data_IF_715277469576
#
_entry.id   IF_715277469576
#
_cell.length_a   1.000
_cell.length_b   1.000
_cell.length_c   1.000
_cell.angle_alpha   90.00
_cell.angle_beta   90.00
_cell.angle_gamma   90.00
#
_symmetry.space_group_name_H-M   'P 1'
#
loop_
_entity.id
_entity.type
_entity.pdbx_description
1 polymer ?
#
# COMPACT_ATOMS: atom_id res chain seq x y z
N UNK A 1 33.78 28.71 -27.52
CA UNK A 1 33.88 27.32 -28.36
C UNK A 1 34.17 26.80 -27.70
N UNK A 2 33.80 25.65 -26.98
CA UNK A 2 33.10 24.75 -27.21
C UNK A 2 33.20 23.54 -27.44
N UNK A 3 33.76 21.93 -27.33
CA UNK A 3 32.45 21.39 -26.27
C UNK A 3 32.99 19.78 -26.93
N UNK A 4 32.84 18.69 -26.42
CA UNK A 4 31.87 17.56 -26.01
C UNK A 4 32.66 15.90 -25.99
N UNK A 5 32.62 15.46 -24.94
CA UNK A 5 31.18 15.07 -23.99
C UNK A 5 31.72 13.86 -23.12
N UNK A 6 31.88 13.58 -21.81
CA UNK A 6 30.99 13.02 -20.55
C UNK A 6 30.14 11.72 -21.09
N UNK A 7 30.32 10.68 -20.46
CA UNK A 7 30.47 10.56 -19.13
C UNK A 7 30.27 9.25 -18.51
N UNK A 8 30.75 8.55 -17.82
CA UNK A 8 31.37 7.18 -16.76
C UNK A 8 30.74 5.92 -17.47
N UNK A 9 31.77 5.02 -17.01
CA UNK A 9 31.62 3.73 -17.13
C UNK A 9 30.41 2.31 -16.90
N UNK A 10 30.71 1.66 -17.21
CA UNK A 10 29.83 0.56 -17.88
C UNK A 10 29.50 -0.62 -16.53
N UNK A 11 28.96 -0.76 -16.52
CA UNK A 11 28.02 -2.17 -15.82
C UNK A 11 28.88 -3.29 -15.21
N UNK A 12 28.24 -4.30 -14.01
CA UNK A 12 28.27 -5.34 -13.73
C UNK A 12 27.77 -6.21 -12.96
N UNK A 13 26.32 -6.09 -12.82
CA UNK A 13 25.80 -7.52 -12.46
C UNK A 13 24.80 -7.58 -11.18
N UNK A 14 24.06 -8.31 -10.63
CA UNK A 14 23.27 -9.30 -10.55
C UNK A 14 21.86 -9.08 -11.34
N UNK A 15 21.36 -9.81 -11.90
CA UNK A 15 20.42 -10.84 -12.53
C UNK A 15 19.28 -10.98 -12.02
N UNK A 16 17.99 -10.84 -12.57
CA UNK A 16 16.84 -11.68 -12.98
C UNK A 16 16.39 -12.09 -11.89
N UNK A 17 14.95 -12.49 -11.95
CA UNK A 17 14.01 -13.27 -12.20
C UNK A 17 12.58 -13.00 -11.91
N UNK A 18 12.04 -13.05 -12.87
CA UNK A 18 10.29 -13.39 -13.67
C UNK A 18 9.26 -12.25 -12.74
N UNK A 19 9.41 -11.72 -14.21
CA UNK A 19 7.44 -12.16 -15.17
C UNK A 19 6.57 -11.96 -14.28
N UNK A 20 5.26 -11.44 -14.74
CA UNK A 20 3.91 -10.69 -14.66
C UNK A 20 3.49 -9.65 -15.40
N UNK A 21 3.34 -10.44 -16.79
CA UNK A 21 3.05 -9.44 -18.09
C UNK A 21 1.53 -8.65 -18.25
N UNK A 22 1.58 -6.84 -17.99
CA UNK A 22 0.12 -6.42 -17.38
C UNK A 22 0.43 -5.64 -18.23
N UNK A 23 1.12 -5.30 -19.80
CA UNK A 23 1.30 -4.37 -20.78
C UNK A 23 0.05 -3.98 -21.09
N UNK A 24 -0.99 -2.75 -20.26
CA UNK A 24 -2.05 -2.28 -21.35
C UNK A 24 -1.85 -0.72 -21.64
N UNK A 25 -1.86 -0.13 -23.10
CA UNK A 25 -1.54 0.14 -23.70
C UNK A 25 -2.39 2.09 -23.15
N UNK A 26 -1.34 3.09 -22.98
CA UNK A 26 -2.00 4.26 -22.84
C UNK A 26 -3.16 5.34 -22.13
N UNK A 27 -2.57 5.46 -20.98
CA UNK A 27 -2.92 6.50 -20.40
C UNK A 27 -1.71 7.34 -19.56
N UNK A 28 -1.53 8.63 -20.03
CA UNK A 28 -0.71 9.73 -19.56
C UNK A 28 -0.46 9.34 -18.28
N UNK A 29 0.67 8.96 -17.78
CA UNK A 29 0.76 8.96 -16.62
C UNK A 29 1.55 10.19 -15.89
N UNK A 30 0.48 10.71 -14.94
CA UNK A 30 0.93 11.79 -14.29
C UNK A 30 1.55 11.21 -13.31
N UNK A 31 2.95 11.42 -13.42
CA UNK A 31 4.17 11.25 -12.45
C UNK A 31 4.12 12.76 -11.67
N UNK A 32 2.72 12.63 -10.78
CA UNK A 32 2.47 12.96 -9.23
C UNK A 32 3.88 12.29 -8.72
N UNK A 33 5.10 12.88 -8.34
CA UNK A 33 6.23 12.40 -7.81
C UNK A 33 5.26 12.26 -6.00
N UNK A 34 4.73 11.10 -5.71
CA UNK A 34 5.03 10.44 -4.39
C UNK A 34 6.13 11.08 -3.77
N UNK A 35 5.68 11.92 -2.54
CA UNK A 35 7.28 12.26 -2.11
C UNK A 35 7.53 11.53 -1.33
N UNK A 36 8.92 10.83 -1.76
CA UNK A 36 9.11 9.95 -1.19
C UNK A 36 9.71 9.76 0.60
N UNK A 37 8.74 9.29 0.96
CA UNK A 37 8.83 8.94 2.65
C UNK A 37 9.65 8.42 2.57
N UNK A 38 10.31 8.29 3.91
CA UNK A 38 11.49 7.54 4.57
C UNK A 38 10.64 6.01 4.21
N UNK A 39 11.47 5.46 3.42
CA UNK A 39 10.99 3.93 3.16
C UNK A 39 10.04 2.70 4.16
N UNK A 40 8.83 3.35 4.84
CA UNK A 40 7.90 2.60 5.38
C UNK A 40 7.49 1.23 4.71
N UNK A 41 7.88 0.24 5.43
CA UNK A 41 7.41 -1.04 4.68
C UNK A 41 6.33 -1.42 5.54
N UNK A 42 5.33 -1.03 4.59
CA UNK A 42 4.09 -1.49 4.67
C UNK A 42 4.07 -2.68 4.63
N UNK A 43 2.87 -3.52 5.29
CA UNK A 43 2.60 -4.78 5.06
C UNK A 43 1.10 -4.71 4.96
N UNK A 44 0.08 -5.58 4.26
CA UNK A 44 -1.57 -5.53 4.38
C UNK A 44 -1.33 -7.11 4.58
N UNK A 45 -2.57 -7.74 5.12
CA UNK A 45 -3.31 -9.25 4.81
C UNK A 45 -4.87 -8.80 5.43
N UNK A 46 -5.42 -10.09 5.03
CA UNK A 46 -6.66 -10.44 5.41
C UNK A 46 -6.72 -11.05 6.33
N UNK A 47 -7.47 -11.20 7.55
CA UNK A 47 -7.80 -12.16 8.42
C UNK A 47 -8.19 -13.88 7.57
N UNK A 48 -7.88 -15.22 7.89
CA UNK A 48 -8.74 -15.92 7.14
C UNK A 48 -10.16 -16.16 6.85
N UNK A 49 -10.57 -16.37 7.87
CA UNK A 49 -11.74 -16.13 7.54
C UNK A 49 -12.91 -15.13 6.26
N UNK A 50 -11.76 -13.54 5.97
CA UNK A 50 -11.71 -12.13 5.08
C UNK A 50 -12.59 -11.33 5.72
N UNK A 51 -13.06 -11.41 6.89
CA UNK A 51 -13.80 -10.36 7.28
C UNK A 51 -13.23 -9.28 7.74
N UNK A 52 -11.85 -9.28 7.62
CA UNK A 52 -11.36 -7.98 8.55
C UNK A 52 -9.38 -7.80 7.80
N UNK A 53 -9.78 -6.48 7.18
CA UNK A 53 -8.41 -6.38 6.63
C UNK A 53 -7.37 -5.51 7.45
N UNK A 54 -5.81 -5.64 7.70
CA UNK A 54 -5.17 -5.49 8.50
C UNK A 54 -3.82 -4.88 8.09
N UNK A 55 -3.27 -3.68 8.70
CA UNK A 55 -2.06 -2.76 8.14
C UNK A 55 -1.24 -2.74 9.22
N UNK A 56 0.27 -3.15 8.63
CA UNK A 56 0.93 -2.64 9.14
C UNK A 56 2.26 -2.06 8.60
N UNK A 57 2.96 -0.59 9.41
CA UNK A 57 3.66 -0.18 8.97
C UNK A 57 4.59 -0.12 9.82
N UNK A 58 6.01 -0.37 9.52
CA UNK A 58 7.28 0.42 10.12
C UNK A 58 8.63 0.83 9.43
N UNK A 59 8.75 1.90 10.61
CA UNK A 59 9.46 2.74 9.77
C UNK A 59 9.06 4.27 10.02
N UNK A 60 8.94 5.40 9.58
CA UNK A 60 8.97 6.92 9.96
C UNK A 60 9.95 7.28 10.55
N UNK A 61 9.99 8.76 9.91
CA UNK A 61 11.22 9.57 10.88
C UNK A 61 11.02 10.29 11.97
N UNK A 62 9.45 10.32 12.04
CA UNK A 62 8.80 11.42 13.27
C UNK A 62 7.75 10.52 14.03
N UNK A 63 7.89 10.65 15.03
CA UNK A 63 6.98 10.59 16.26
C UNK A 63 5.23 10.60 15.83
N UNK A 64 5.18 11.70 14.63
CA UNK A 64 4.15 11.82 13.94
C UNK A 64 3.67 11.17 12.66
N UNK A 65 4.08 10.03 12.42
CA UNK A 65 4.29 8.93 11.37
C UNK A 65 3.36 8.43 11.73
N UNK A 66 2.25 8.38 11.56
CA UNK A 66 0.91 7.21 11.59
C UNK A 66 0.43 6.93 10.05
N UNK A 67 -0.54 5.75 10.20
CA UNK A 67 -1.11 4.89 9.26
C UNK A 67 -2.52 4.40 9.67
N UNK A 68 -2.95 4.01 8.28
CA UNK A 68 -4.07 3.62 8.47
C UNK A 68 -4.00 2.39 7.70
N UNK A 69 -5.21 1.42 7.87
CA UNK A 69 -5.60 0.40 6.81
C UNK A 69 -6.83 0.86 5.91
N UNK A 70 -7.04 0.87 4.20
CA UNK A 70 -8.45 1.40 4.30
C UNK A 70 -8.84 -0.03 3.51
N UNK A 71 -10.20 -0.29 3.44
CA UNK A 71 -10.65 -1.78 2.90
C UNK A 71 -11.32 -1.32 2.11
N UNK A 72 -11.44 -1.98 0.95
CA UNK A 72 -12.84 -2.06 0.22
C UNK A 72 -13.35 -3.45 0.68
N UNK A 73 -15.20 -3.15 0.60
CA UNK A 73 -15.39 -4.48 1.72
C UNK A 73 -16.58 -4.54 0.43
N UNK A 74 -16.68 -6.02 0.02
CA UNK A 74 -18.08 -6.25 -0.30
C UNK A 74 -19.50 -6.46 -0.19
N UNK A 75 -20.36 -6.07 -0.28
CA UNK A 75 -21.76 -6.37 0.45
C UNK A 75 -21.90 -8.00 0.15
N UNK A 76 -23.30 -8.37 0.58
CA UNK A 76 -23.78 -9.44 0.00
C UNK A 76 -25.00 -9.40 -1.40
N UNK A 77 -25.08 -8.08 -1.40
CA UNK A 77 -25.44 -7.89 -2.93
C UNK A 77 -24.26 -7.24 -3.64
N UNK A 78 -23.44 -7.77 -3.69
CA UNK A 78 -22.18 -7.44 -4.81
C UNK A 78 -21.90 -6.06 -4.35
N UNK A 79 -22.12 -5.15 -3.72
CA UNK A 79 -21.58 -3.68 -3.79
C UNK A 79 -20.78 -3.32 -2.81
N UNK A 80 -19.77 -2.48 -3.74
CA UNK A 80 -18.59 -2.35 -2.89
C UNK A 80 -18.76 -0.63 -1.79
N UNK A 81 -18.22 -1.40 -0.52
CA UNK A 81 -18.30 -0.08 0.43
C UNK A 81 -16.90 0.27 0.82
N UNK A 82 -16.19 1.06 1.64
CA UNK A 82 -15.41 1.98 1.89
C UNK A 82 -15.41 1.56 3.43
N UNK A 83 -14.39 1.05 3.90
CA UNK A 83 -14.35 0.56 5.92
C UNK A 83 -12.60 1.57 6.00
N UNK A 84 -12.43 2.62 6.42
CA UNK A 84 -11.38 3.02 7.05
C UNK A 84 -10.88 2.30 8.43
N UNK A 85 -9.62 1.68 8.98
CA UNK A 85 -9.07 1.55 10.08
C UNK A 85 -8.66 2.56 11.08
N UNK A 86 -8.72 2.19 12.09
CA UNK A 86 -7.41 3.82 12.92
C UNK A 86 -6.43 4.16 12.51
N UNK A 87 -6.42 4.82 12.57
CA UNK A 87 -4.86 5.78 12.92
C UNK A 87 -4.46 4.89 13.84
N UNK A 88 -3.10 4.56 13.30
CA UNK A 88 -1.85 4.47 14.32
C UNK A 88 -0.40 4.65 13.99
N UNK A 89 0.20 4.07 14.92
CA UNK A 89 1.98 4.68 15.17
C UNK A 89 2.51 3.76 14.14
N UNK A 90 3.20 4.51 13.27
CA UNK A 90 4.22 3.67 12.48
C UNK A 90 5.27 3.06 13.02
N UNK A 91 6.30 4.06 13.52
CA UNK A 91 7.37 3.71 14.12
C UNK A 91 7.05 2.71 15.55
N UNK A 92 6.13 2.26 16.04
CA UNK A 92 5.68 1.58 16.90
C UNK A 92 5.41 0.35 16.65
N UNK A 93 4.91 0.30 15.15
CA UNK A 93 4.49 -0.99 14.12
C UNK A 93 3.45 -1.19 14.77
N UNK A 94 2.73 -0.51 14.97
CA UNK A 94 0.97 -0.41 15.43
C UNK A 94 0.22 -1.39 14.05
N UNK A 95 -0.55 -2.09 14.69
CA UNK A 95 -1.22 -2.86 13.43
C UNK A 95 -2.82 -2.02 13.29
N UNK A 96 -3.13 -1.20 12.36
CA UNK A 96 -4.37 -0.79 12.11
C UNK A 96 -5.57 -1.92 11.46
N UNK A 97 -6.08 -1.72 11.69
CA UNK A 97 -7.49 -2.92 11.89
C UNK A 97 -8.93 -2.21 11.40
N UNK A 98 -9.29 -2.59 9.67
CA UNK A 98 -11.16 -2.46 9.77
C UNK A 98 -11.55 -3.76 9.52
N UNK A 99 -12.87 -3.78 10.07
CA UNK A 99 -13.72 -4.80 10.01
C UNK A 99 -15.03 -4.38 9.29
N UNK A 100 -14.92 -5.67 7.82
CA UNK A 100 -15.95 -5.74 6.94
C UNK A 100 -16.73 -6.28 7.58
N UNK A 101 -16.71 -7.31 8.33
CA UNK A 101 -17.88 -8.32 8.97
C UNK A 101 -16.86 -9.02 10.23
N UNK A 102 -17.63 -9.46 11.74
CA UNK A 102 -17.31 -10.13 12.60
C UNK A 102 -17.36 -11.71 11.68
N UNK A 103 -18.64 -11.77 11.03
CA UNK A 103 -18.85 -13.09 10.66
C UNK A 103 -18.88 -12.95 9.23
N UNK A 104 -18.04 -13.40 8.11
CA UNK A 104 -18.01 -13.31 6.73
C UNK A 104 -18.82 -14.50 6.37
N UNK A 105 -18.90 -15.27 6.64
CA UNK A 105 -19.44 -16.80 6.64
C UNK A 105 -20.77 -16.58 6.58
N UNK A 106 -21.76 -15.96 7.53
CA UNK A 106 -22.90 -15.78 7.44
C UNK A 106 -23.54 -14.52 7.03
N UNK A 107 -22.54 -13.76 6.93
CA UNK A 107 -22.92 -12.29 6.36
C UNK A 107 -23.02 -12.14 4.82
N UNK A 108 -21.94 -12.95 4.52
CA UNK A 108 -21.08 -12.48 2.89
C UNK A 108 -20.99 -11.95 2.46
N UNK A 109 -20.37 -10.87 3.85
CA UNK A 109 -19.39 -9.59 3.19
C UNK A 109 -18.25 -9.85 3.80
N UNK A 110 -16.97 -9.49 3.25
CA UNK A 110 -15.59 -9.94 2.96
C UNK A 110 -15.21 -8.80 2.51
N UNK A 111 -13.86 -8.64 2.66
CA UNK A 111 -12.69 -7.67 2.35
C UNK A 111 -12.61 -8.19 0.50
N UNK A 112 -12.59 -7.02 0.13
CA UNK A 112 -12.36 -7.07 -1.63
C UNK A 112 -11.25 -6.90 -1.98
N UNK A 113 -10.53 -5.26 -1.34
CA UNK A 113 -9.41 -4.77 -1.47
C UNK A 113 -8.57 -4.21 -0.53
N UNK A 114 -7.36 -4.05 -0.44
CA UNK A 114 -7.23 -2.72 1.22
C UNK A 114 -5.96 -2.39 0.50
N UNK A 115 -5.58 -0.89 1.36
CA UNK A 115 -4.49 -0.17 0.75
C UNK A 115 -4.38 0.57 2.28
N UNK A 116 -3.18 1.07 1.99
CA UNK A 116 -2.39 1.75 3.52
C UNK A 116 -2.32 3.35 2.61
N UNK A 117 -3.18 3.77 3.80
CA UNK A 117 -3.18 5.30 3.84
C UNK A 117 -1.54 5.80 4.95
N UNK A 118 -0.83 6.57 4.49
CA UNK A 118 0.24 7.11 5.84
C UNK A 118 -0.31 8.70 5.90
N UNK A 119 0.18 9.39 6.87
CA UNK A 119 0.43 10.34 7.09
C UNK A 119 1.45 10.83 8.04
N UNK A 120 2.30 12.13 7.33
CA UNK A 120 3.15 12.68 8.54
C UNK A 120 3.35 14.03 8.10
N UNK A 121 2.87 15.24 9.30
CA UNK A 121 3.32 16.48 9.01
C UNK A 121 4.32 16.74 8.71
N UNK A 122 4.06 17.74 7.53
CA UNK A 122 5.26 18.44 6.84
C UNK A 122 6.09 19.78 8.06
#
# INVERSE_FOLDING_TARGET
MIIIKGGTLNFRKIISVVAGMGITAGTALVLTATPAAASSTCTTWKSKDGGTAYGKCTGGDTRFSVHRVWAVCMGPDGKPFNLEGNWVNTRKGQTSKAVCSPNPARTSIYVHSMKIETDEPV
#
